data_IF_271002819356
#
_entry.id   IF_271002819356
#
_cell.length_a   1.000
_cell.length_b   1.000
_cell.length_c   1.000
_cell.angle_alpha   90.00
_cell.angle_beta   90.00
_cell.angle_gamma   90.00
#
_symmetry.space_group_name_H-M   'P 1'
#
loop_
_entity.id
_entity.type
_entity.pdbx_description
1 polymer ?
#
# COMPACT_ATOMS: atom_id res chain seq x y z
N UNK A 1 -4.09 -5.06 -63.02
CA UNK A 1 -4.88 -5.71 -61.53
C UNK A 1 -3.57 -6.67 -60.42
N UNK A 2 -2.24 -6.39 -60.74
CA UNK A 2 -1.52 -6.09 -59.37
C UNK A 2 -1.61 -5.17 -58.72
N UNK A 3 -1.65 -4.33 -59.46
CA UNK A 3 -1.71 -2.54 -58.47
C UNK A 3 -2.55 -2.55 -57.52
N UNK A 4 -4.09 -3.01 -57.86
CA UNK A 4 -5.01 -3.15 -57.12
C UNK A 4 -5.15 -4.09 -55.66
N UNK A 5 -4.60 -5.15 -55.75
CA UNK A 5 -4.02 -6.34 -54.89
C UNK A 5 -3.38 -5.86 -53.83
N UNK A 6 -2.21 -4.44 -54.36
CA UNK A 6 -1.38 -4.30 -53.62
C UNK A 6 -1.88 -2.98 -52.39
N UNK A 7 -2.46 -2.25 -53.31
CA UNK A 7 -3.66 -1.34 -52.01
C UNK A 7 -3.94 -2.38 -51.03
N UNK A 8 -4.89 -2.88 -51.79
CA UNK A 8 -5.87 -3.65 -51.35
C UNK A 8 -5.50 -4.58 -49.59
N UNK A 9 -4.09 -5.18 -49.79
CA UNK A 9 -3.39 -5.30 -48.63
C UNK A 9 -2.42 -4.15 -47.87
N UNK A 10 -2.40 -3.00 -48.38
CA UNK A 10 -1.55 -1.89 -47.78
C UNK A 10 -2.84 -1.29 -46.60
N UNK A 11 -3.92 -1.14 -47.57
CA UNK A 11 -5.10 -0.32 -46.45
C UNK A 11 -5.79 -1.85 -45.82
N UNK A 12 -5.59 -2.98 -45.69
CA UNK A 12 -5.96 -3.77 -44.83
C UNK A 12 -4.80 -4.17 -43.92
N UNK A 13 -3.67 -3.97 -44.02
CA UNK A 13 -2.77 -3.28 -42.93
C UNK A 13 -2.86 -2.33 -41.86
N UNK A 14 -3.08 -1.28 -43.27
CA UNK A 14 -3.21 -0.01 -42.27
C UNK A 14 -4.57 0.06 -41.10
N UNK A 15 -5.37 -0.90 -41.41
CA UNK A 15 -6.82 -1.54 -40.67
C UNK A 15 -6.47 -3.05 -39.60
N UNK A 16 -5.06 -3.35 -39.67
CA UNK A 16 -4.16 -3.98 -38.58
C UNK A 16 -3.37 -2.91 -37.73
N UNK A 17 -3.75 -2.07 -37.16
CA UNK A 17 -3.75 -1.19 -36.12
C UNK A 17 -4.00 -2.40 -35.33
N UNK A 18 -3.04 -3.21 -34.59
CA UNK A 18 -2.80 -4.07 -33.61
C UNK A 18 -3.88 -3.85 -32.29
N UNK A 19 -5.29 -4.54 -32.28
CA UNK A 19 -6.28 -4.15 -31.39
C UNK A 19 -5.43 -4.96 -30.09
N UNK A 20 -4.40 -3.94 -29.45
CA UNK A 20 -4.03 -3.94 -28.19
C UNK A 20 -5.36 -4.27 -27.09
N UNK A 21 -5.34 -5.45 -26.69
CA UNK A 21 -6.59 -5.99 -26.03
C UNK A 21 -5.65 -5.82 -24.15
N UNK A 22 -7.11 -4.93 -24.15
CA UNK A 22 -6.67 -4.28 -22.40
C UNK A 22 -7.14 -4.81 -21.50
N UNK A 23 -6.25 -5.00 -20.67
CA UNK A 23 -6.80 -5.99 -19.29
C UNK A 23 -8.01 -4.67 -18.34
N UNK A 24 -7.16 -3.81 -18.43
CA UNK A 24 -8.67 -2.70 -18.09
C UNK A 24 -9.63 -1.92 -19.17
N UNK A 25 -10.43 -2.54 -19.25
CA UNK A 25 -11.50 -2.24 -20.17
C UNK A 25 -12.34 -0.86 -19.83
N UNK A 26 -11.71 0.26 -21.40
CA UNK A 26 -12.66 2.04 -20.87
C UNK A 26 -11.99 2.34 -21.77
N UNK A 27 -12.73 4.01 -22.45
CA UNK A 27 -11.47 4.73 -23.46
C UNK A 27 -10.57 4.98 -23.11
N UNK A 28 -10.03 5.34 -21.51
CA UNK A 28 -9.66 5.94 -20.70
C UNK A 28 -8.12 5.49 -20.36
N UNK A 29 -7.93 4.21 -20.89
CA UNK A 29 -7.00 2.98 -20.26
C UNK A 29 -5.69 3.15 -21.25
N UNK A 30 -4.56 3.44 -20.60
CA UNK A 30 -3.14 3.45 -21.64
C UNK A 30 -2.23 2.25 -20.62
N UNK A 31 -1.17 1.60 -21.28
CA UNK A 31 -0.13 1.55 -20.67
C UNK A 31 0.71 2.32 -20.14
N UNK A 32 0.81 2.02 -18.43
CA UNK A 32 1.68 2.46 -17.55
C UNK A 32 3.28 2.73 -18.21
N UNK A 33 3.50 3.80 -17.89
CA UNK A 33 5.16 3.84 -18.60
C UNK A 33 6.27 3.30 -17.72
N UNK A 34 7.43 3.37 -17.74
CA UNK A 34 8.30 2.53 -17.41
C UNK A 34 8.70 3.47 -16.17
N UNK A 35 8.59 2.53 -15.18
CA UNK A 35 9.09 3.01 -13.71
C UNK A 35 8.19 4.34 -13.07
N UNK A 36 6.51 4.01 -14.18
CA UNK A 36 5.42 4.53 -13.13
C UNK A 36 5.12 4.39 -11.77
N UNK A 37 4.84 3.10 -12.08
CA UNK A 37 4.36 2.45 -10.64
C UNK A 37 5.43 1.10 -10.20
N UNK A 38 6.41 1.13 -10.09
CA UNK A 38 7.70 0.85 -9.37
C UNK A 38 7.29 -0.62 -8.81
N UNK A 39 6.36 -0.12 -7.33
CA UNK A 39 5.73 -1.01 -6.36
C UNK A 39 4.81 -1.75 -6.80
N UNK A 40 3.88 -1.66 -7.90
CA UNK A 40 3.03 -2.43 -8.30
C UNK A 40 3.51 -4.30 -8.88
N UNK A 41 3.05 -4.63 -8.28
CA UNK A 41 3.46 -6.14 -8.27
C UNK A 41 2.65 -6.93 -9.11
N UNK A 42 3.04 -8.12 -10.22
CA UNK A 42 2.30 -9.03 -10.34
C UNK A 42 2.41 -10.61 -9.58
N UNK A 43 1.23 -11.26 -8.83
CA UNK A 43 1.30 -12.16 -8.41
C UNK A 43 0.85 -13.90 -9.00
N UNK A 44 1.73 -14.87 -9.68
CA UNK A 44 1.62 -15.64 -10.77
C UNK A 44 1.74 -16.18 -10.01
N UNK A 45 1.57 -17.78 -11.03
CA UNK A 45 1.94 -19.23 -10.36
C UNK A 45 3.64 -19.35 -10.64
N UNK A 46 4.15 -20.02 -9.58
CA UNK A 46 5.36 -20.42 -10.24
C UNK A 46 5.37 -21.65 -10.68
N UNK A 47 6.10 -21.39 -11.54
CA UNK A 47 6.54 -21.96 -13.20
C UNK A 47 7.55 -22.25 -13.88
N UNK A 48 8.60 -22.78 -13.61
CA UNK A 48 10.44 -22.17 -13.42
C UNK A 48 10.42 -22.35 -15.48
N UNK A 49 9.44 -23.39 -15.90
CA UNK A 49 9.50 -23.53 -17.33
C UNK A 49 9.43 -22.40 -18.32
N UNK A 50 7.99 -21.76 -17.85
CA UNK A 50 6.94 -21.22 -18.46
C UNK A 50 7.72 -19.84 -19.03
N UNK A 51 8.06 -19.16 -20.13
CA UNK A 51 9.10 -18.29 -20.52
C UNK A 51 8.03 -17.03 -21.01
N UNK A 52 6.94 -16.86 -20.58
CA UNK A 52 5.01 -16.14 -20.99
C UNK A 52 4.84 -16.26 -19.40
N UNK A 53 5.81 -15.50 -19.00
CA UNK A 53 4.93 -15.29 -16.96
C UNK A 53 3.79 -14.33 -17.23
N UNK A 54 3.34 -13.66 -18.11
CA UNK A 54 1.73 -13.19 -17.66
C UNK A 54 0.82 -14.21 -18.28
N UNK A 55 1.34 -15.26 -18.96
CA UNK A 55 0.31 -16.82 -18.76
C UNK A 55 -0.23 -17.03 -17.51
N UNK A 56 0.65 -17.02 -16.22
CA UNK A 56 0.37 -17.87 -14.93
C UNK A 56 -0.03 -16.68 -14.17
N UNK A 57 -0.10 -15.57 -14.70
CA UNK A 57 -0.50 -13.94 -13.69
C UNK A 57 -2.42 -14.88 -12.91
N UNK A 58 -2.18 -14.61 -11.88
CA UNK A 58 -3.59 -14.37 -11.13
C UNK A 58 -3.98 -13.41 -10.56
N UNK A 59 -3.10 -12.12 -9.83
CA UNK A 59 -3.92 -11.16 -9.59
C UNK A 59 -2.85 -10.19 -9.48
N UNK A 60 -2.84 -8.92 -9.16
CA UNK A 60 -2.03 -7.89 -9.12
C UNK A 60 -1.73 -7.81 -7.53
N UNK A 61 -0.23 -7.15 -7.04
CA UNK A 61 -0.50 -6.71 -5.89
C UNK A 61 0.31 -5.12 -5.56
N UNK A 62 0.64 -5.47 -4.46
CA UNK A 62 1.33 -3.37 -4.14
C UNK A 62 2.28 -3.84 -2.76
N UNK A 63 3.45 -3.29 -3.33
CA UNK A 63 4.71 -3.36 -2.12
C UNK A 63 4.37 -2.05 -1.40
N UNK A 64 4.08 -2.55 -0.15
CA UNK A 64 3.78 -1.17 0.79
C UNK A 64 4.94 -1.36 2.07
N UNK A 65 5.97 -1.69 2.08
CA UNK A 65 7.41 -2.29 2.45
C UNK A 65 8.11 -2.80 1.88
N UNK A 66 9.59 -2.81 1.97
CA UNK A 66 10.56 -3.59 1.38
C UNK A 66 10.21 -5.12 1.06
N UNK A 67 10.04 -5.48 1.90
CA UNK A 67 9.29 -7.23 1.87
C UNK A 67 7.90 -7.39 1.95
N UNK A 68 6.77 -6.59 1.59
CA UNK A 68 6.16 -6.63 2.27
C UNK A 68 4.71 -6.11 0.78
N UNK A 69 4.19 -7.85 -0.03
CA UNK A 69 3.30 -6.91 -0.68
C UNK A 69 1.86 -7.31 -0.10
N UNK A 70 0.80 -5.97 -0.16
CA UNK A 70 -0.51 -6.29 0.05
C UNK A 70 -1.33 -6.23 -1.28
N UNK A 71 -2.24 -7.26 -0.69
CA UNK A 71 -3.21 -7.93 -2.88
C UNK A 71 -4.89 -8.42 -1.79
N UNK A 72 -5.62 -8.92 -2.48
CA UNK A 72 -6.84 -9.40 -1.90
C UNK A 72 -6.92 -10.92 -1.57
N UNK A 73 -7.52 -11.36 -0.73
CA UNK A 73 -7.77 -12.69 -0.07
C UNK A 73 -8.11 -13.89 -1.27
N UNK A 74 -9.23 -13.45 -2.14
CA UNK A 74 -9.54 -14.32 -3.07
C UNK A 74 -8.65 -15.08 -4.36
N UNK A 75 -7.55 -13.89 -4.40
CA UNK A 75 -6.61 -14.44 -5.07
C UNK A 75 -5.97 -15.56 -4.44
N UNK A 76 -6.11 -16.09 -3.51
CA UNK A 76 -5.63 -17.77 -2.70
C UNK A 76 -6.39 -18.61 -2.56
N UNK A 77 -7.68 -18.26 -2.31
CA UNK A 77 -8.64 -19.84 -2.76
C UNK A 77 -8.19 -20.91 -3.26
N UNK A 78 -7.69 -20.75 -4.79
CA UNK A 78 -7.67 -21.81 -5.09
C UNK A 78 -6.11 -21.85 -5.29
N UNK A 79 -4.89 -21.43 -4.95
CA UNK A 79 -3.70 -21.36 -5.01
C UNK A 79 -3.51 -21.87 -3.41
N UNK A 80 -4.27 -22.58 -2.72
CA UNK A 80 -3.81 -23.52 -1.60
C UNK A 80 -2.88 -24.89 -2.04
N UNK A 81 -3.06 -25.28 -2.80
CA UNK A 81 -1.61 -26.34 -2.67
C UNK A 81 -0.64 -26.04 -4.38
N UNK A 82 -0.54 -24.53 -4.72
CA UNK A 82 0.49 -23.62 -5.59
C UNK A 82 1.17 -23.00 -4.76
N UNK A 83 2.62 -23.08 -5.47
CA UNK A 83 3.56 -22.07 -5.20
C UNK A 83 3.60 -20.91 -5.85
N UNK A 84 3.37 -19.24 -5.26
CA UNK A 84 3.37 -18.27 -5.69
C UNK A 84 4.50 -17.22 -6.02
N UNK A 85 4.72 -16.65 -6.93
CA UNK A 85 6.31 -15.54 -7.18
C UNK A 85 5.50 -14.87 -7.77
N UNK A 86 6.34 -13.19 -7.07
CA UNK A 86 6.17 -11.95 -6.74
C UNK A 86 6.60 -11.36 -7.96
N UNK A 87 6.62 -10.53 -8.88
CA UNK A 87 7.11 -9.92 -9.57
C UNK A 87 7.03 -8.40 -9.89
N UNK A 88 8.34 -7.74 -9.42
CA UNK A 88 8.23 -6.58 -8.97
C UNK A 88 9.00 -5.25 -10.30
N UNK A 89 8.92 -3.82 -10.08
CA UNK A 89 9.69 -2.97 -10.27
C UNK A 89 9.76 -2.85 -11.66
N UNK A 90 8.81 -3.17 -12.90
CA UNK A 90 8.61 -2.85 -14.09
C UNK A 90 7.16 -2.89 -14.50
N UNK A 91 7.17 -2.07 -15.41
CA UNK A 91 5.78 -2.20 -16.25
C UNK A 91 5.52 -3.63 -17.19
N UNK A 92 6.48 -4.11 -17.71
CA UNK A 92 6.77 -5.66 -18.25
C UNK A 92 6.80 -6.61 -17.64
N UNK A 93 6.02 -7.45 -17.11
CA UNK A 93 6.24 -8.32 -16.60
C UNK A 93 7.17 -9.31 -16.66
N UNK A 94 7.74 -9.45 -17.75
CA UNK A 94 8.69 -10.52 -18.28
C UNK A 94 10.28 -9.57 -18.16
N UNK A 95 9.95 -8.63 -17.61
CA UNK A 95 11.15 -7.81 -17.83
C UNK A 95 11.49 -7.41 -15.71
N UNK A 96 10.34 -7.50 -15.17
CA UNK A 96 9.96 -7.38 -13.49
C UNK A 96 10.71 -8.34 -12.96
N UNK A 97 11.39 -8.18 -11.51
CA UNK A 97 12.37 -8.92 -10.66
C UNK A 97 11.16 -10.06 -9.61
N UNK A 98 12.06 -11.54 -10.34
CA UNK A 98 11.09 -12.68 -9.31
C UNK A 98 11.51 -12.39 -7.87
N UNK A 99 10.50 -12.52 -6.90
CA UNK A 99 10.72 -12.67 -5.54
C UNK A 99 9.78 -13.66 -5.44
N UNK A 100 10.58 -14.63 -4.34
CA UNK A 100 10.02 -15.81 -4.11
C UNK A 100 9.07 -15.73 -2.46
N UNK A 101 8.29 -16.28 -2.12
CA UNK A 101 7.32 -16.01 -1.09
C UNK A 101 7.41 -16.82 -0.10
N UNK A 102 7.83 -16.50 0.97
CA UNK A 102 8.25 -16.73 2.33
C UNK A 102 6.98 -17.55 3.71
N UNK A 103 5.44 -16.70 3.39
CA UNK A 103 4.60 -16.72 3.74
C UNK A 103 3.43 -15.79 3.57
N UNK A 104 2.57 -16.25 3.28
CA UNK A 104 1.52 -15.28 3.26
C UNK A 104 0.11 -15.32 4.31
N UNK A 105 -0.62 -14.41 4.54
CA UNK A 105 -1.65 -14.43 6.04
C UNK A 105 -2.56 -13.59 5.31
N UNK A 106 -3.89 -13.89 5.16
CA UNK A 106 -5.09 -13.64 5.08
C UNK A 106 -5.64 -12.82 6.79
N UNK A 107 -6.16 -11.44 6.62
CA UNK A 107 -6.54 -11.26 7.76
C UNK A 107 -7.75 -11.72 8.59
N UNK A 108 -8.07 -12.50 7.89
CA UNK A 108 -9.15 -13.54 8.63
C UNK A 108 -8.60 -15.03 9.49
N UNK A 109 -7.55 -15.14 8.90
CA UNK A 109 -6.08 -16.26 9.28
C UNK A 109 -6.01 -15.33 10.60
N UNK A 110 -5.11 -14.44 10.18
CA UNK A 110 -5.06 -13.61 11.48
C UNK A 110 -5.35 -13.40 12.33
N UNK A 111 -6.57 -12.92 12.18
CA UNK A 111 -7.46 -12.73 13.40
C UNK A 111 -7.89 -14.23 14.51
N UNK A 112 -8.08 -15.23 13.61
CA UNK A 112 -8.26 -16.67 14.11
C UNK A 112 -7.25 -16.96 14.56
N UNK A 113 -6.25 -16.99 14.43
CA UNK A 113 -4.89 -17.29 14.89
C UNK A 113 -4.25 -16.81 16.08
N UNK A 114 -4.86 -15.16 16.05
CA UNK A 114 -4.63 -14.05 17.37
C UNK A 114 -5.66 -14.09 18.33
N UNK A 115 -6.85 -14.80 18.18
CA UNK A 115 -7.92 -15.00 18.72
C UNK A 115 -8.82 -12.85 19.14
N UNK A 116 -8.45 -12.60 17.99
CA UNK A 116 -8.75 -11.45 17.94
C UNK A 116 -10.87 -11.33 17.37
N UNK A 117 -11.69 -10.32 18.01
CA UNK A 117 -12.94 -10.59 17.29
C UNK A 117 -12.57 -9.51 16.02
N UNK A 118 -13.08 -10.58 14.56
CA UNK A 118 -13.47 -9.49 13.52
C UNK A 118 -14.49 -8.25 14.20
N UNK A 119 -14.11 -6.86 13.29
CA UNK A 119 -14.41 -5.59 13.10
C UNK A 119 -15.50 -6.05 11.97
N UNK A 120 -15.45 -6.75 10.65
CA UNK A 120 -16.23 -6.93 9.60
C UNK A 120 -16.31 -8.46 9.55
N UNK A 121 -17.34 -9.15 9.38
CA UNK A 121 -17.59 -10.33 8.83
C UNK A 121 -16.56 -10.81 7.97
N UNK A 122 -16.22 -10.67 6.86
CA UNK A 122 -15.55 -11.03 5.47
C UNK A 122 -14.58 -10.10 5.61
N UNK A 123 -12.98 -10.30 5.45
CA UNK A 123 -12.10 -8.95 5.02
C UNK A 123 -11.63 -9.66 3.79
N UNK A 124 -11.14 -9.04 2.74
CA UNK A 124 -10.59 -9.95 1.56
C UNK A 124 -9.59 -8.91 1.26
N UNK A 125 -8.70 -9.29 2.29
CA UNK A 125 -7.34 -8.98 2.17
C UNK A 125 -5.98 -9.51 2.26
N UNK A 126 -4.85 -9.74 2.07
CA UNK A 126 -4.00 -10.55 2.16
C UNK A 126 -2.55 -10.08 2.07
N UNK A 127 -1.72 -10.43 3.12
CA UNK A 127 -0.29 -9.61 3.40
C UNK A 127 0.61 -10.76 2.73
N UNK A 128 1.52 -10.54 1.82
CA UNK A 128 2.74 -11.29 1.38
C UNK A 128 3.73 -11.04 1.79
N UNK A 129 4.83 -12.02 2.37
CA UNK A 129 6.11 -11.51 2.79
C UNK A 129 7.29 -12.19 1.70
N UNK A 130 7.75 -11.42 0.94
CA UNK A 130 8.90 -12.00 0.50
C UNK A 130 9.93 -12.65 1.44
N UNK A 131 10.67 -13.51 0.76
CA UNK A 131 12.14 -14.10 1.55
C UNK A 131 13.06 -13.41 1.12
N UNK A 132 13.39 -12.32 0.66
CA UNK A 132 14.35 -11.05 0.46
C UNK A 132 13.96 -10.08 0.28
N UNK A 133 14.58 -8.70 0.53
CA UNK A 133 14.26 -7.20 0.04
C UNK A 133 14.45 -7.09 -0.62
N UNK A 134 13.38 -6.02 -1.72
CA UNK A 134 13.55 -5.37 -2.62
C UNK A 134 14.80 -4.63 -2.68
N UNK A 135 15.13 -4.57 -3.66
CA UNK A 135 16.54 -3.72 -4.13
C UNK A 135 15.99 -1.66 -3.57
N UNK A 136 16.84 -0.95 -2.91
CA UNK A 136 16.32 0.47 -3.04
C UNK A 136 16.16 1.26 -3.84
N UNK A 137 16.25 1.03 -5.10
CA UNK A 137 15.75 1.21 -6.38
C UNK A 137 13.93 1.02 -6.46
N UNK A 138 13.56 0.71 -5.98
CA UNK A 138 12.00 0.16 -5.96
C UNK A 138 11.41 0.51 -4.67
N UNK A 139 10.96 1.60 -4.47
CA UNK A 139 10.53 2.32 -3.36
C UNK A 139 8.85 2.04 -2.85
N UNK A 140 8.74 1.59 -2.28
CA UNK A 140 7.19 0.95 -1.51
C UNK A 140 6.42 2.18 -1.76
N UNK A 141 4.98 1.83 -1.82
CA UNK A 141 4.03 2.88 -2.02
C UNK A 141 3.58 3.43 -0.57
N UNK A 142 3.62 4.64 -0.66
CA UNK A 142 3.31 5.28 0.92
C UNK A 142 1.32 5.00 0.89
N UNK A 143 1.08 4.68 2.18
CA UNK A 143 -0.39 4.98 2.56
C UNK A 143 -1.14 5.95 2.63
N UNK A 144 -2.59 6.24 2.40
CA UNK A 144 -3.06 7.16 2.82
C UNK A 144 -2.98 7.68 3.74
N UNK A 145 -3.14 8.60 4.45
CA UNK A 145 -2.92 8.75 6.22
C UNK A 145 -4.43 9.42 6.67
N UNK A 146 -5.29 9.76 5.55
CA UNK A 146 -6.35 10.93 6.26
C UNK A 146 -8.00 10.13 6.07
N UNK A 147 -8.51 10.22 6.59
CA UNK A 147 -9.98 9.69 6.76
C UNK A 147 -10.68 9.94 4.60
N UNK A 148 -11.35 8.40 4.57
CA UNK A 148 -12.35 8.89 3.09
C UNK A 148 -12.89 9.67 2.62
N UNK A 149 -13.79 10.64 3.61
CA UNK A 149 -14.22 11.89 3.21
C UNK A 149 -13.44 12.58 2.39
N UNK A 150 -12.17 13.08 2.80
CA UNK A 150 -11.11 13.27 1.91
C UNK A 150 -10.67 13.10 0.54
N UNK A 151 -11.19 12.01 0.06
CA UNK A 151 -11.02 11.23 -1.28
C UNK A 151 -12.70 11.60 -2.21
N UNK A 152 -13.00 11.94 -1.53
CA UNK A 152 -14.51 11.88 -2.16
C UNK A 152 -14.44 13.21 -3.23
N UNK A 153 -15.16 12.65 -4.79
CA UNK A 153 -14.85 13.35 -5.55
C UNK A 153 -13.41 13.90 -6.59
N UNK A 154 -12.34 13.18 -5.66
CA UNK A 154 -11.35 12.92 -6.12
C UNK A 154 -11.28 12.14 -7.05
N UNK A 155 -9.94 11.84 -8.41
CA UNK A 155 -9.38 11.34 -8.93
C UNK A 155 -8.55 10.47 -8.60
N UNK A 156 -8.68 9.39 -8.61
CA UNK A 156 -7.49 8.34 -8.27
C UNK A 156 -7.06 7.60 -9.71
N UNK A 157 -6.32 7.30 -9.31
CA UNK A 157 -5.10 6.57 -10.49
C UNK A 157 -4.96 4.88 -10.16
N UNK A 158 -5.28 3.93 -11.26
CA UNK A 158 -5.59 3.00 -11.11
C UNK A 158 -4.59 2.29 -12.22
N UNK A 159 -3.63 1.33 -11.64
CA UNK A 159 -2.61 0.18 -11.76
C UNK A 159 -2.74 -1.04 -12.04
N UNK A 160 -2.87 -1.90 -12.82
CA UNK A 160 -2.90 -3.55 -12.84
C UNK A 160 -2.14 -4.12 -13.88
N UNK A 161 -1.99 -5.22 -13.89
CA UNK A 161 -1.35 -6.39 -14.65
C UNK A 161 -2.82 -6.84 -14.70
N UNK A 162 -3.09 -7.48 -15.85
CA UNK A 162 -4.27 -8.67 -16.04
C UNK A 162 -4.36 -9.38 -17.54
N UNK A 163 -5.52 -9.42 -17.46
CA UNK A 163 -6.22 -10.44 -18.74
C UNK A 163 -7.31 -9.43 -20.00
N UNK A 164 -6.93 -9.40 -20.91
CA UNK A 164 -7.54 -8.38 -21.93
C UNK A 164 -9.12 -8.68 -22.17
N UNK A 165 -9.76 -7.85 -22.67
CA UNK A 165 -11.25 -8.25 -23.25
C UNK A 165 -11.38 -9.34 -24.16
N UNK A 166 -10.11 -9.72 -24.55
CA UNK A 166 -10.35 -11.11 -25.42
C UNK A 166 -9.87 -12.26 -24.88
N UNK A 167 -9.38 -12.33 -23.26
CA UNK A 167 -8.34 -13.36 -22.78
C UNK A 167 -7.33 -13.56 -23.48
N UNK A 168 -6.85 -12.20 -23.77
CA UNK A 168 -5.17 -12.32 -24.26
C UNK A 168 -4.80 -11.60 -22.88
N UNK A 169 -4.03 -12.20 -21.87
CA UNK A 169 -3.24 -11.83 -20.80
C UNK A 169 -1.78 -11.08 -21.43
N UNK A 170 -2.12 -10.03 -20.49
CA UNK A 170 -1.04 -8.62 -21.62
C UNK A 170 0.35 -9.05 -20.51
N UNK A 171 1.14 -8.65 -21.63
CA UNK A 171 2.95 -8.32 -20.68
C UNK A 171 2.81 -6.85 -19.86
N UNK A 172 2.03 -5.98 -20.39
CA UNK A 172 2.29 -4.50 -19.97
C UNK A 172 1.36 -4.23 -18.81
N UNK A 173 1.63 -3.46 -18.09
CA UNK A 173 0.90 -3.22 -17.14
C UNK A 173 0.14 -1.48 -17.65
N UNK A 174 -1.24 -1.75 -17.24
CA UNK A 174 -2.21 -0.13 -17.36
C UNK A 174 -2.61 0.36 -16.10
N UNK A 175 -3.23 1.40 -17.01
CA UNK A 175 -3.21 2.67 -15.68
C UNK A 175 -4.95 3.19 -16.29
N UNK A 176 -5.71 3.31 -15.57
CA UNK A 176 -6.63 4.27 -15.70
C UNK A 176 -7.22 5.58 -14.71
N UNK A 177 -7.85 6.19 -14.70
CA UNK A 177 -8.43 7.17 -13.91
C UNK A 177 -9.76 7.21 -13.59
N UNK A 178 -10.15 6.91 -12.21
CA UNK A 178 -11.58 6.29 -11.20
C UNK A 178 -11.47 7.90 -10.92
N UNK A 179 -12.84 8.23 -10.59
CA UNK A 179 -13.25 9.12 -10.05
C UNK A 179 -14.13 8.48 -8.55
N UNK A 180 -13.47 8.49 -7.34
CA UNK A 180 -13.65 8.19 -6.05
C UNK A 180 -15.28 8.67 -5.68
N UNK A 181 -15.63 8.37 -5.69
CA UNK A 181 -17.53 8.32 -4.74
C UNK A 181 -18.09 8.32 -3.47
N UNK A 182 -19.12 8.97 -3.02
CA UNK A 182 -19.77 8.67 -1.41
C UNK A 182 -20.16 7.08 -1.62
N UNK A 183 -20.41 6.76 -0.21
CA UNK A 183 -21.11 5.45 -0.16
C UNK A 183 -22.59 5.29 -0.79
N UNK A 184 -23.23 6.64 -0.13
CA UNK A 184 -24.47 6.67 -0.63
C UNK A 184 -24.79 6.96 -1.92
N UNK A 185 -23.89 7.20 -2.77
CA UNK A 185 -23.84 7.39 -4.81
C UNK A 185 -23.57 5.76 -5.33
N UNK A 186 -23.03 5.34 -4.29
CA UNK A 186 -22.18 4.26 -4.30
C UNK A 186 -23.73 3.12 -4.53
N UNK A 187 -23.84 3.35 -3.07
CA UNK A 187 -25.05 2.42 -3.18
C UNK A 187 -26.67 2.31 -4.12
N UNK A 188 -26.71 3.67 -4.37
CA UNK A 188 -27.70 4.29 -5.00
C UNK A 188 -27.47 3.77 -6.49
N UNK A 189 -26.50 3.75 -6.65
CA UNK A 189 -25.86 2.93 -8.70
C UNK A 189 -26.07 1.30 -8.12
N UNK A 190 -25.36 0.99 -6.96
CA UNK A 190 -25.61 -0.61 -7.14
C UNK A 190 -27.43 -1.01 -7.07
N UNK A 191 -28.16 0.16 -5.88
CA UNK A 191 -29.52 -0.28 -5.76
C UNK A 191 -30.14 -0.12 -7.74
N UNK A 192 -29.52 0.32 -8.37
CA UNK A 192 -30.49 0.45 -10.10
C UNK A 192 -30.27 -0.48 -10.30
N UNK A 193 -29.56 -2.26 -10.07
CA UNK A 193 -29.16 -3.05 -10.42
C UNK A 193 -29.98 -4.46 -9.44
N UNK A 194 -30.83 -3.95 -8.28
CA UNK A 194 -30.54 -4.82 -7.34
C UNK A 194 -32.08 -4.09 -7.00
N UNK A 195 -33.30 -5.06 -6.69
CA UNK A 195 -34.42 -4.94 -5.78
C UNK A 195 -34.48 -5.07 -4.08
N UNK A 196 -33.37 -4.96 -3.76
CA UNK A 196 -32.97 -4.75 -2.34
C UNK A 196 -32.05 -4.32 -1.91
N UNK A 197 -31.86 -3.28 -0.80
CA UNK A 197 -30.49 -2.37 -0.13
C UNK A 197 -29.53 -2.60 -0.11
N UNK A 198 -28.56 -2.93 -0.82
CA UNK A 198 -27.28 -2.98 -0.69
C UNK A 198 -26.59 -2.13 0.56
N UNK A 199 -25.78 -2.61 1.27
CA UNK A 199 -25.12 -1.75 2.20
C UNK A 199 -23.94 -1.87 2.02
N UNK A 200 -23.29 -0.59 1.47
CA UNK A 200 -21.82 -0.55 1.66
C UNK A 200 -21.22 -0.47 3.32
N UNK A 201 -19.94 -1.43 3.45
CA UNK A 201 -19.60 -1.68 4.77
C UNK A 201 -18.55 -0.25 4.24
N UNK A 202 -17.91 0.08 5.70
CA UNK A 202 -16.84 1.29 5.69
C UNK A 202 -15.37 1.34 5.58
N UNK A 203 -15.61 -0.23 5.49
CA UNK A 203 -14.38 -0.78 4.86
C UNK A 203 -14.21 -1.01 3.46
N UNK A 204 -14.91 -0.56 2.80
CA UNK A 204 -14.91 -0.45 0.99
C UNK A 204 -15.01 1.33 0.53
N UNK A 205 -14.01 1.63 -0.11
CA UNK A 205 -14.21 2.79 -1.29
C UNK A 205 -14.87 2.47 -2.75
N UNK A 206 -15.55 2.93 -3.08
CA UNK A 206 -16.30 2.52 -4.42
C UNK A 206 -15.84 3.97 -5.24
N UNK A 207 -15.61 3.51 -6.58
CA UNK A 207 -15.09 4.37 -7.61
C UNK A 207 -15.64 4.32 -9.23
N UNK A 208 -15.95 5.35 -9.45
CA UNK A 208 -16.54 5.07 -11.03
C UNK A 208 -15.78 6.05 -11.86
N UNK A 209 -16.26 5.59 -13.56
CA UNK A 209 -15.71 6.47 -14.53
C UNK A 209 -16.42 6.53 -15.26
N UNK A 210 -16.83 7.76 -15.81
CA UNK A 210 -17.78 8.18 -17.20
C UNK A 210 -16.21 9.03 -18.54
N UNK A 211 -16.17 8.58 -19.65
CA UNK A 211 -17.05 6.95 -20.02
C UNK A 211 -16.08 5.78 -18.83
N UNK A 212 -16.75 4.64 -19.04
CA UNK A 212 -16.70 3.45 -18.31
C UNK A 212 -15.29 2.81 -18.26
N UNK A 213 -14.75 2.56 -17.07
CA UNK A 213 -13.77 1.66 -16.74
C UNK A 213 -14.06 0.51 -16.15
N UNK A 214 -13.47 -0.22 -16.62
CA UNK A 214 -14.36 -1.51 -15.90
C UNK A 214 -12.49 -2.88 -16.12
N UNK A 215 -12.64 -2.60 -14.18
CA UNK A 215 -11.60 -4.10 -13.53
C UNK A 215 -11.94 -5.30 -13.65
N UNK A 216 -11.25 -6.49 -14.29
CA UNK A 216 -11.75 -7.81 -14.32
C UNK A 216 -11.44 -8.58 -13.32
N UNK A 217 -11.47 -9.95 -13.14
CA UNK A 217 -11.12 -10.43 -11.80
C UNK A 217 -9.95 -10.67 -11.85
N UNK A 218 -9.04 -10.71 -12.77
CA UNK A 218 -7.37 -10.56 -12.98
C UNK A 218 -6.36 -9.32 -12.64
N UNK A 219 -7.16 -8.32 -12.30
CA UNK A 219 -7.09 -6.98 -11.66
C UNK A 219 -7.30 -6.99 -10.35
N UNK A 220 -7.53 -8.13 -9.50
CA UNK A 220 -7.51 -7.83 -8.34
C UNK A 220 -6.15 -8.10 -7.44
N UNK A 221 -6.56 -7.01 -6.15
CA UNK A 221 -5.28 -6.62 -5.83
C UNK A 221 -5.15 -5.00 -6.56
N UNK A 222 -5.37 -4.90 -7.98
CA UNK A 222 -5.07 -3.56 -8.44
C UNK A 222 -4.53 -2.43 -7.83
N UNK A 223 -3.73 -1.62 -7.49
CA UNK A 223 -3.56 -0.45 -6.47
C UNK A 223 -3.67 0.83 -7.36
N UNK A 224 -4.87 1.65 -6.15
CA UNK A 224 -5.77 2.43 -5.86
C UNK A 224 -5.02 3.61 -5.99
N UNK A 225 -4.58 5.01 -6.26
CA UNK A 225 -3.27 5.79 -5.89
C UNK A 225 -4.68 7.53 -6.17
N UNK A 226 -4.05 8.07 -4.87
CA UNK A 226 -4.51 9.27 -5.06
C UNK A 226 -3.19 10.05 -4.54
N UNK A 227 -2.45 10.97 -5.07
CA UNK A 227 -0.97 11.54 -4.94
C UNK A 227 -0.43 10.64 -4.81
N UNK A 228 0.16 10.27 -5.41
CA UNK A 228 0.90 8.90 -5.39
C UNK A 228 0.91 7.71 -4.05
N UNK A 229 -0.13 7.99 -3.09
CA UNK A 229 -0.31 7.46 -1.90
C UNK A 229 -1.69 6.11 -2.43
N UNK A 230 -1.89 5.11 -1.68
CA UNK A 230 -2.53 3.93 -1.67
C UNK A 230 -3.96 4.45 -1.22
N UNK A 231 -4.99 4.59 -1.63
CA UNK A 231 -5.90 4.59 -0.66
C UNK A 231 -7.30 3.29 -1.08
N UNK A 232 -6.65 1.97 -1.32
CA UNK A 232 -7.42 1.51 -1.75
C UNK A 232 -6.61 0.37 -2.31
N UNK A 233 -7.06 -1.14 -2.44
CA UNK A 233 -6.73 -2.23 -3.55
C UNK A 233 -8.10 -2.44 -3.93
N UNK A 234 -7.71 -2.61 -5.68
CA UNK A 234 -8.85 -3.01 -6.55
C UNK A 234 -9.53 -4.37 -5.84
N UNK A 235 -11.16 -4.59 -5.10
CA UNK A 235 -11.52 -6.04 -5.71
C UNK A 235 -12.31 -6.66 -6.20
N UNK A 236 -13.41 -6.24 -6.57
CA UNK A 236 -14.20 -6.49 -7.90
C UNK A 236 -14.56 -5.28 -8.38
N UNK A 237 -15.74 -5.14 -9.60
CA UNK A 237 -16.69 -4.43 -10.41
C UNK A 237 -17.39 -4.68 -9.95
N UNK A 238 -19.05 -3.61 -9.77
CA UNK A 238 -20.60 -4.18 -9.73
C UNK A 238 -21.19 -3.14 -11.12
N UNK A 239 -22.12 -3.96 -11.26
CA UNK A 239 -22.56 -5.79 -11.20
C UNK A 239 -21.57 -6.37 -11.55
N UNK A 240 -21.10 -7.46 -10.90
CA UNK A 240 -20.51 -8.59 -10.91
C UNK A 240 -20.26 -9.00 -12.79
N UNK A 241 -19.23 -9.06 -13.87
CA UNK A 241 -19.13 -9.59 -15.52
C UNK A 241 -19.88 -10.79 -15.45
N UNK A 242 -20.37 -11.52 -14.93
CA UNK A 242 -20.60 -12.80 -15.10
C UNK A 242 -22.63 -12.61 -15.42
N UNK A 243 -23.10 -11.23 -15.27
CA UNK A 243 -24.44 -10.45 -16.04
C UNK A 243 -24.68 -10.37 -16.96
N UNK A 244 -24.34 -11.69 -17.74
CA UNK A 244 -25.08 -11.19 -19.32
C UNK A 244 -26.01 -10.24 -19.54
N UNK A 245 -25.98 -9.59 -20.72
CA UNK A 245 -27.20 -8.81 -21.06
C UNK A 245 -27.74 -8.13 -20.64
N UNK A 246 -27.31 -6.64 -20.77
CA UNK A 246 -27.93 -5.44 -20.96
C UNK A 246 -27.72 -4.30 -21.66
N UNK A 247 -27.10 -3.46 -22.66
CA UNK A 247 -26.29 -2.09 -22.94
C UNK A 247 -26.48 -1.42 -21.95
N UNK A 248 -27.60 -1.16 -21.42
CA UNK A 248 -27.14 -0.06 -20.32
C UNK A 248 -26.04 -0.44 -19.41
N UNK A 249 -25.56 -1.43 -19.25
CA UNK A 249 -24.63 -1.68 -18.00
C UNK A 249 -23.24 -0.96 -18.43
N UNK A 250 -22.38 -1.07 -19.30
CA UNK A 250 -21.54 0.10 -19.90
C UNK A 250 -21.57 1.29 -19.69
N UNK A 251 -22.78 1.59 -19.51
CA UNK A 251 -22.83 3.34 -18.95
C UNK A 251 -22.21 3.47 -17.64
N UNK A 252 -22.39 2.53 -16.72
CA UNK A 252 -22.62 2.88 -15.41
C UNK A 252 -21.87 1.80 -14.67
N UNK A 253 -21.19 1.42 -13.94
CA UNK A 253 -20.25 0.48 -13.02
C UNK A 253 -19.46 1.11 -12.00
N UNK A 254 -19.80 0.54 -10.82
CA UNK A 254 -18.67 0.73 -9.63
C UNK A 254 -17.33 0.00 -9.31
N UNK A 255 -16.44 0.34 -8.97
CA UNK A 255 -15.30 -0.31 -8.46
C UNK A 255 -15.26 -0.04 -6.89
N UNK A 256 -15.40 -1.63 -6.70
CA UNK A 256 -15.16 -1.47 -5.50
C UNK A 256 -13.46 -1.71 -4.75
N UNK A 257 -13.28 -1.35 -4.26
CA UNK A 257 -12.00 -1.00 -2.96
C UNK A 257 -11.74 -1.36 -1.94
N UNK A 258 -11.29 -2.33 -2.10
CA UNK A 258 -11.04 -2.44 -0.18
C UNK A 258 -9.54 -1.43 0.47
N UNK A 259 -10.32 -0.46 1.06
CA UNK A 259 -9.49 0.04 2.22
C UNK A 259 -7.98 -0.59 3.22
N UNK A 260 -7.34 -0.43 2.75
CA UNK A 260 -6.23 -1.33 3.62
C UNK A 260 -6.17 -0.76 5.23
N UNK A 261 -6.89 -2.06 6.21
CA UNK A 261 -7.54 -1.70 6.94
C UNK A 261 -6.39 -0.76 8.09
N UNK A 262 -6.56 0.25 8.56
CA UNK A 262 -6.21 1.97 8.86
C UNK A 262 -4.53 1.52 9.28
N UNK A 263 -3.84 2.25 8.38
CA UNK A 263 -2.03 1.85 8.93
C UNK A 263 -2.04 2.87 9.61
N UNK A 264 -3.08 3.50 10.18
CA UNK A 264 -2.52 4.66 10.95
C UNK A 264 -2.47 4.92 12.42
N UNK A 265 -2.12 3.22 13.01
CA UNK A 265 -1.58 3.14 14.80
C UNK A 265 -0.50 1.72 13.94
N UNK A 266 0.55 2.23 13.78
CA UNK A 266 1.72 1.74 13.51
C UNK A 266 1.66 0.89 15.08
N UNK A 267 1.27 0.02 15.66
CA UNK A 267 1.81 -0.88 16.92
C UNK A 267 2.70 -0.65 17.65
N UNK A 268 3.01 -0.26 18.99
CA UNK A 268 4.09 0.33 19.68
C UNK A 268 5.21 -1.14 19.21
N UNK A 269 4.94 -2.18 19.33
CA UNK A 269 5.41 -3.16 18.76
C UNK A 269 6.42 -3.24 17.76
N UNK A 270 5.83 -2.58 16.33
CA UNK A 270 6.34 -2.89 15.23
C UNK A 270 7.65 -1.57 15.33
N UNK A 271 6.99 -0.39 15.92
CA UNK A 271 7.94 0.88 15.86
C UNK A 271 9.22 0.14 16.71
N UNK A 272 9.68 -0.78 17.26
CA UNK A 272 10.64 -1.04 18.26
C UNK A 272 11.75 -1.43 17.25
N UNK A 273 11.90 -1.67 16.19
CA UNK A 273 13.08 -2.05 14.96
C UNK A 273 13.09 -0.38 14.36
N UNK A 274 11.81 0.39 13.60
CA UNK A 274 12.18 1.09 12.47
C UNK A 274 13.60 1.95 12.76
N UNK A 275 14.36 2.08 11.51
CA UNK A 275 14.96 3.04 11.28
C UNK A 275 14.88 4.00 10.85
N UNK A 276 15.02 5.62 11.65
CA UNK A 276 14.45 6.65 11.12
C UNK A 276 15.74 7.37 10.83
N UNK A 277 15.67 8.40 10.21
CA UNK A 277 16.88 9.37 9.62
C UNK A 277 16.12 10.76 10.79
N UNK A 278 17.20 11.00 11.29
CA UNK A 278 17.09 12.84 12.12
C UNK A 278 18.23 13.89 11.20
N UNK A 279 17.33 14.96 11.17
CA UNK A 279 18.47 15.63 10.80
C UNK A 279 17.82 17.21 11.57
N UNK A 280 19.24 17.76 11.83
CA UNK A 280 19.50 18.57 13.04
C UNK A 280 20.64 19.71 12.76
N UNK A 281 20.43 21.03 12.90
CA UNK A 281 21.51 21.52 13.01
C UNK A 281 22.16 22.32 14.75
N UNK A 282 22.43 20.74 15.19
CA UNK A 282 22.70 20.58 16.60
C UNK A 282 24.58 21.28 17.24
N UNK A 283 24.07 21.92 18.20
CA UNK A 283 25.16 22.13 19.28
C UNK A 283 26.03 20.72 19.40
N UNK A 284 27.63 20.35 18.94
CA UNK A 284 27.93 19.16 19.18
C UNK A 284 28.41 18.82 20.76
N UNK A 285 28.36 17.76 21.50
CA UNK A 285 28.96 17.06 22.61
C UNK A 285 29.97 18.26 23.22
N UNK A 286 30.86 18.69 22.51
CA UNK A 286 31.79 19.52 22.55
C UNK A 286 32.11 21.35 22.46
N UNK A 287 30.79 21.98 22.86
CA UNK A 287 29.92 23.30 22.61
C UNK A 287 30.80 24.04 20.83
N UNK A 288 30.92 23.20 20.09
CA UNK A 288 31.04 23.43 18.43
C UNK A 288 29.78 23.64 17.93
N UNK A 289 28.98 24.71 17.80
CA UNK A 289 28.07 24.84 16.81
C UNK A 289 28.03 24.54 15.01
N UNK A 290 27.52 23.25 14.40
CA UNK A 290 28.06 23.40 13.53
C UNK A 290 27.29 24.11 12.43
N UNK A 291 27.75 24.45 11.37
CA UNK A 291 26.88 25.08 10.54
C UNK A 291 26.30 24.36 9.28
N UNK A 292 26.39 22.97 9.38
CA UNK A 292 25.79 22.11 8.73
C UNK A 292 24.64 21.20 9.06
N UNK A 293 23.61 21.51 8.47
CA UNK A 293 22.77 20.21 9.29
C UNK A 293 23.38 18.94 9.09
N UNK A 294 23.58 18.14 9.93
CA UNK A 294 23.58 16.91 10.22
C UNK A 294 22.76 15.82 10.20
N UNK A 295 22.92 14.66 9.58
CA UNK A 295 21.55 14.14 9.84
C UNK A 295 22.55 12.27 10.45
N UNK A 296 21.26 11.42 11.05
CA UNK A 296 22.12 10.51 11.57
C UNK A 296 20.59 9.49 11.86
N UNK A 297 21.05 7.86 11.61
CA UNK A 297 19.91 6.90 11.93
C UNK A 297 19.96 6.68 12.86
N UNK A 298 18.49 6.69 13.34
CA UNK A 298 18.13 6.35 14.87
C UNK A 298 17.36 5.07 14.51
N UNK A 299 17.23 3.90 15.70
CA UNK A 299 16.14 2.84 15.81
C UNK A 299 15.54 3.38 16.56
N UNK A 300 14.20 3.32 16.07
CA UNK A 300 12.75 3.84 17.17
C UNK A 300 12.65 2.27 18.24
N UNK A 301 12.67 2.63 19.54
CA UNK A 301 12.38 1.76 20.72
C UNK A 301 11.10 1.36 20.74
N UNK A 302 11.04 0.24 21.17
CA UNK A 302 9.27 -0.54 21.27
C UNK A 302 9.09 0.37 22.72
N UNK A 303 7.59 0.80 23.40
CA UNK A 303 7.04 0.78 24.26
C UNK A 303 8.05 0.47 25.33
N UNK A 304 7.54 -0.95 25.45
CA UNK A 304 8.19 -1.55 26.57
C UNK A 304 9.89 -1.42 26.58
N UNK A 305 10.58 -1.63 25.11
CA UNK A 305 11.95 -1.20 25.38
C UNK A 305 12.43 -0.16 26.43
N UNK A 306 11.73 1.06 25.53
CA UNK A 306 11.92 2.00 26.25
C UNK A 306 11.39 2.77 27.85
N UNK A 307 10.23 1.82 28.51
CA UNK A 307 9.78 1.88 29.58
C UNK A 307 10.71 0.64 30.13
N UNK A 308 11.53 0.23 29.88
CA UNK A 308 12.40 -0.83 30.34
C UNK A 308 13.62 -0.24 30.35
N UNK A 309 14.23 0.70 29.71
CA UNK A 309 15.20 1.55 29.62
C UNK A 309 15.04 2.85 30.65
N UNK A 310 14.28 3.13 30.59
CA UNK A 310 13.90 4.56 31.53
C UNK A 310 14.27 3.82 33.02
N UNK A 311 13.62 2.81 33.13
CA UNK A 311 13.28 2.14 34.82
C UNK A 311 14.66 1.37 34.71
N UNK A 312 15.65 1.11 34.28
CA UNK A 312 17.05 1.45 34.29
C UNK A 312 18.15 2.12 34.80
N UNK A 313 17.70 2.93 34.20
CA UNK A 313 18.16 4.63 34.78
C UNK A 313 17.10 5.11 35.74
N UNK A 314 16.20 4.47 36.45
CA UNK A 314 15.82 5.10 37.51
C UNK A 314 14.95 6.52 37.41
N UNK A 315 14.83 6.91 35.82
CA UNK A 315 13.59 7.97 35.43
C UNK A 315 12.47 7.17 35.52
N UNK A 316 11.86 8.60 36.16
CA UNK A 316 10.27 8.40 36.07
C UNK A 316 9.73 9.26 35.53
N UNK A 317 9.73 8.82 33.92
CA UNK A 317 9.00 9.61 32.47
C UNK A 317 8.25 8.14 32.50
N UNK A 318 6.76 8.29 32.33
CA UNK A 318 5.47 8.01 31.73
C UNK A 318 5.92 8.17 30.06
N UNK A 319 5.80 6.77 29.48
CA UNK A 319 5.51 6.77 28.02
C UNK A 319 4.27 6.63 27.55
N UNK A 320 3.87 7.63 26.82
CA UNK A 320 2.32 7.84 26.70
C UNK A 320 1.95 7.42 24.99
N UNK A 321 1.15 7.37 24.03
CA UNK A 321 1.28 6.81 23.28
C UNK A 321 1.85 8.13 22.03
N UNK A 322 1.78 9.07 22.53
CA UNK A 322 2.34 10.29 21.71
C UNK A 322 3.80 10.78 22.10
N UNK A 323 4.65 9.79 22.67
CA UNK A 323 5.57 9.57 22.64
C UNK A 323 6.22 8.52 21.79
N UNK A 324 7.59 8.90 21.12
CA UNK A 324 8.82 8.04 20.30
C UNK A 324 10.03 7.84 21.05
N UNK A 325 10.07 6.81 21.16
CA UNK A 325 11.57 6.89 22.02
C UNK A 325 12.54 6.31 20.68
N UNK A 326 13.97 6.38 20.56
CA UNK A 326 14.86 6.77 19.50
C UNK A 326 15.91 6.44 19.85
N UNK A 327 17.41 5.15 19.87
CA UNK A 327 18.61 5.10 20.04
C UNK A 327 19.38 4.04 19.01
N UNK A 328 20.38 4.61 18.79
CA UNK A 328 21.64 3.74 18.39
C UNK A 328 22.54 3.19 18.75
N UNK A 329 23.13 1.98 17.72
CA UNK A 329 24.61 1.73 18.22
C UNK A 329 25.75 1.81 17.71
N UNK A 330 26.88 2.56 18.23
CA UNK A 330 27.71 2.45 18.94
C UNK A 330 26.74 3.64 19.93
N UNK A 331 26.07 4.91 19.74
CA UNK A 331 25.31 5.52 20.20
C UNK A 331 25.05 6.88 19.21
N UNK A 332 23.51 7.56 19.02
CA UNK A 332 23.32 8.76 18.64
C UNK A 332 22.60 9.55 19.58
N UNK A 333 22.92 10.75 20.34
CA UNK A 333 22.54 11.95 20.91
C UNK A 333 22.16 12.83 20.18
N UNK A 334 21.28 13.36 20.47
CA UNK A 334 20.41 14.67 20.46
C UNK A 334 20.85 15.62 21.64
N UNK A 335 21.13 16.54 21.16
CA UNK A 335 21.90 17.43 22.08
C UNK A 335 21.09 18.70 22.18
N UNK A 336 21.74 19.76 22.92
CA UNK A 336 21.21 21.66 22.68
C UNK A 336 21.05 21.54 21.51
N UNK A 337 20.07 22.73 21.14
CA UNK A 337 19.60 22.80 19.88
C UNK A 337 19.18 21.96 18.58
N UNK A 338 19.18 20.78 19.45
CA UNK A 338 18.07 19.96 18.27
C UNK A 338 17.03 19.80 18.70
N UNK A 339 16.07 20.36 19.45
CA UNK A 339 14.40 20.63 19.88
C UNK A 339 14.18 20.99 18.84
N UNK A 340 13.05 20.54 18.43
CA UNK A 340 12.23 20.58 16.97
C UNK A 340 12.17 19.60 15.57
N UNK A 341 13.75 18.95 15.79
CA UNK A 341 13.95 18.03 14.84
C UNK A 341 13.35 17.02 14.63
N UNK A 342 13.17 16.85 12.84
CA UNK A 342 11.96 15.90 12.65
C UNK A 342 12.98 14.56 12.67
N UNK A 343 12.14 13.42 12.93
CA UNK A 343 12.26 11.61 13.21
C UNK A 343 11.64 11.82 11.57
N UNK A 344 12.12 11.24 10.44
CA UNK A 344 11.41 10.99 8.97
C UNK A 344 11.71 9.65 8.66
N UNK A 345 10.60 8.75 8.95
CA UNK A 345 11.17 7.60 8.37
C UNK A 345 10.33 7.04 7.22
N UNK A 346 11.08 7.21 5.63
CA UNK A 346 10.49 6.67 4.56
C UNK A 346 9.97 7.68 3.77
N UNK A 347 10.08 9.07 4.05
CA UNK A 347 9.21 10.58 4.15
C UNK A 347 8.09 10.87 4.71
N UNK A 348 8.21 9.80 5.73
CA UNK A 348 6.63 10.20 6.83
C UNK A 348 7.44 10.65 8.05
N UNK A 349 6.89 11.73 8.49
CA UNK A 349 7.47 12.17 9.69
C UNK A 349 6.87 11.29 10.68
N UNK A 350 7.96 10.86 11.74
CA UNK A 350 7.04 9.93 12.92
C UNK A 350 7.17 10.47 14.82
N UNK A 351 7.95 11.79 14.43
CA UNK A 351 7.92 12.60 15.13
C UNK A 351 8.34 13.75 15.47
N UNK A 352 8.30 14.96 16.16
CA UNK A 352 9.32 15.96 16.48
C UNK A 352 10.42 15.68 17.91
N UNK A 353 11.75 16.14 17.90
CA UNK A 353 12.60 15.65 18.89
C UNK A 353 12.49 16.70 20.15
N UNK A 354 12.08 16.23 21.57
CA UNK A 354 11.57 16.86 22.69
C UNK A 354 12.80 16.97 23.29
N UNK A 355 13.22 16.02 24.00
CA UNK A 355 14.47 15.54 24.40
C UNK A 355 15.36 14.65 24.81
N UNK A 356 16.18 14.47 25.57
CA UNK A 356 17.20 13.19 25.76
C UNK A 356 17.29 13.09 27.30
N UNK A 357 16.81 11.42 27.28
CA UNK A 357 16.92 11.02 29.01
C UNK A 357 17.88 10.39 29.37
N UNK A 358 18.25 10.08 30.54
CA UNK A 358 18.19 11.40 31.72
C UNK A 358 18.74 12.70 31.42
N UNK A 359 18.14 13.41 31.84
CA UNK A 359 18.74 15.05 31.49
C UNK A 359 19.81 15.26 32.92
N UNK A 360 21.00 16.18 31.80
CA UNK A 360 21.74 16.07 32.56
C UNK A 360 23.00 14.94 32.46
N UNK A 361 24.03 15.36 33.31
CA UNK A 361 25.15 14.22 33.49
C UNK A 361 25.90 14.03 32.39
N UNK A 362 26.85 13.23 31.94
CA UNK A 362 27.75 12.28 31.36
C UNK A 362 27.21 13.29 29.64
N UNK A 363 27.51 13.98 29.11
CA UNK A 363 26.85 14.33 27.98
C UNK A 363 26.84 13.44 27.04
N UNK A 364 28.25 12.29 26.66
CA UNK A 364 28.29 11.03 26.13
C UNK A 364 28.13 9.96 27.05
N UNK A 365 26.23 9.73 27.41
CA UNK A 365 26.30 8.36 27.61
C UNK A 365 25.53 7.39 27.01
N UNK A 366 25.86 6.12 26.60
CA UNK A 366 25.35 5.46 25.39
C UNK A 366 23.93 4.69 26.07
N UNK A 367 23.73 4.78 27.14
CA UNK A 367 22.43 4.20 27.49
C UNK A 367 21.27 5.73 27.42
N UNK A 368 21.54 6.89 27.40
CA UNK A 368 20.50 7.66 27.05
C UNK A 368 19.76 7.30 25.56
N UNK A 369 18.22 7.97 25.76
CA UNK A 369 17.01 7.99 24.84
C UNK A 369 17.10 9.38 24.50
N UNK A 370 16.63 9.31 23.13
CA UNK A 370 16.17 10.39 22.55
C UNK A 370 14.00 10.56 22.29
N UNK A 371 14.17 11.31 22.82
CA UNK A 371 12.61 11.42 23.15
C UNK A 371 12.23 12.42 22.08
N UNK A 372 10.83 11.73 21.20
CA UNK A 372 10.30 12.44 20.03
C UNK A 372 8.11 12.79 20.57
N UNK A 373 7.87 13.48 20.13
CA UNK A 373 7.01 13.54 19.93
C UNK A 373 5.85 13.39 19.21
N UNK A 374 5.01 12.72 18.98
CA UNK A 374 3.60 12.23 17.83
C UNK A 374 2.93 13.78 17.42
N UNK A 375 3.34 14.12 16.53
CA UNK A 375 1.85 14.99 15.82
C UNK A 375 0.91 14.41 15.55
N UNK A 376 -0.29 14.49 16.35
CA UNK A 376 -1.45 13.63 15.66
C UNK A 376 -2.14 15.07 14.95
N UNK A 377 -3.20 15.50 13.74
CA UNK A 377 -4.09 16.34 13.68
C UNK A 377 -5.03 16.22 14.50
N UNK A 378 -5.22 16.50 15.46
CA UNK A 378 -6.58 16.30 16.28
C UNK A 378 -8.11 16.41 15.15
N UNK A 379 -8.71 15.27 15.40
CA UNK A 379 -9.62 15.14 14.88
C UNK A 379 -10.63 14.69 16.31
N UNK A 380 -11.02 15.62 17.21
CA UNK A 380 -11.62 15.88 18.40
C UNK A 380 -13.01 15.16 17.53
N UNK A 381 -13.23 13.73 18.83
CA UNK A 381 -14.78 13.43 19.67
C UNK A 381 -14.71 11.62 19.56
N UNK A 382 -14.27 11.91 21.07
CA UNK A 382 -14.49 10.55 21.77
C UNK A 382 -15.42 9.95 21.12
N UNK A 383 -15.52 8.76 21.12
CA UNK A 383 -17.39 8.01 21.49
C UNK A 383 -16.60 6.72 21.03
N UNK A 384 -16.40 5.52 22.07
CA UNK A 384 -16.67 3.95 21.92
C UNK A 384 -15.72 3.19 21.26
N UNK A 385 -14.64 3.18 22.00
CA UNK A 385 -13.63 2.12 21.40
C UNK A 385 -13.70 0.83 21.29
N UNK A 386 -14.21 0.47 19.98
CA UNK A 386 -14.13 -0.64 19.45
C UNK A 386 -12.67 -0.86 19.01
N UNK A 387 -11.60 -1.80 19.41
CA UNK A 387 -10.57 -2.36 18.86
C UNK A 387 -10.33 -2.35 17.66
N UNK A 388 -10.26 -1.28 16.54
CA UNK A 388 -9.66 -1.57 15.39
C UNK A 388 -8.39 -1.70 15.11
N UNK A 389 -8.32 -3.09 14.62
CA UNK A 389 -6.90 -3.15 14.28
C UNK A 389 -6.45 -3.29 12.69
N UNK A 390 -4.86 -3.02 12.69
CA UNK A 390 -4.19 -2.14 11.76
C UNK A 390 -3.69 -3.14 11.12
N UNK A 391 -3.48 -3.31 9.64
CA UNK A 391 -2.66 -4.26 9.10
C UNK A 391 -1.33 -4.64 9.11
N UNK A 392 -0.79 -3.79 9.77
CA UNK A 392 0.56 -3.58 10.12
C UNK A 392 0.97 -4.89 11.07
N UNK A 393 0.09 -5.17 11.74
CA UNK A 393 0.28 -6.04 12.65
C UNK A 393 0.40 -7.25 12.35
N UNK A 394 0.45 -7.71 10.81
CA UNK A 394 0.61 -9.03 10.26
C UNK A 394 2.07 -9.02 10.23
N UNK A 395 2.39 -7.51 9.79
CA UNK A 395 4.28 -8.06 8.97
C UNK A 395 4.99 -8.10 9.77
N UNK A 396 5.07 -8.07 11.27
CA UNK A 396 6.27 -8.31 11.94
C UNK A 396 5.91 -9.13 13.65
N UNK A 397 4.72 -10.17 13.52
CA UNK A 397 4.45 -10.83 14.41
C UNK A 397 4.54 -12.23 13.63
#
# INVERSE_FOLDING_TARGET
MYLLVIAGFLILCHHYDSTSASPIVGLNVRFAQIDEFPYVASIKRSNINNIHPETDHLCTGVLVSPRDVLTVDHCFYLASNQHVEIIIGRNNIRHGRIFHVSWWMSYNEWITVRHVTPQYINNDITMIRLTSMVPSSINPVSLWPFPDINLFGKTATVAAFGTSEFGVRTRLMETAELKIITRTECQNIIERFHSTRYQINEKYLCARSTPFTILTNDNSGAAVLFQDMLVGIHRGTYPDQTWNNHEDKLTENVNEMIVPAELSRIPDTMLGHLTGVVAAFGREIRDHISNFMETASLIVLSRRTCETRLRRMREEFIVTENVVCGANKPVVLMSKGNRGAPLIQNGRLLGIYRDLIPAGGDEYAPNKINLFIKMYTSSTVAKKETLKINVLHIVYE
#
